data_IF_637869686948
#
_entry.id   IF_637869686948
#
_cell.length_a   1.000
_cell.length_b   1.000
_cell.length_c   1.000
_cell.angle_alpha   90.00
_cell.angle_beta   90.00
_cell.angle_gamma   90.00
#
_symmetry.space_group_name_H-M   'P 1'
#
loop_
_entity.id
_entity.type
_entity.pdbx_description
1 polymer ?
#
# COMPACT_ATOMS: atom_id res chain seq x y z
N UNK A 1 -2.61 4.41 -1.43
CA UNK A 1 -2.40 5.81 -2.30
C UNK A 1 -1.30 6.45 -2.49
N UNK A 2 -0.99 7.11 -3.70
CA UNK A 2 -0.14 8.36 -3.03
C UNK A 2 -0.50 9.40 -2.39
N UNK A 3 0.58 10.09 -1.92
CA UNK A 3 0.16 11.41 -1.05
C UNK A 3 0.16 12.55 -1.68
N UNK A 4 -0.20 12.40 -3.27
CA UNK A 4 -0.36 13.55 -3.44
C UNK A 4 -1.60 13.24 -4.59
N UNK A 5 -3.03 12.49 -4.03
CA UNK A 5 -3.80 12.58 -4.48
C UNK A 5 -4.79 13.44 -3.89
N UNK A 6 -5.06 14.57 -4.76
CA UNK A 6 -6.36 15.03 -4.64
C UNK A 6 -7.93 14.61 -4.39
N UNK A 7 -8.71 15.62 -3.75
CA UNK A 7 -10.07 15.43 -3.61
C UNK A 7 -10.64 14.66 -4.27
N UNK A 8 -10.73 15.31 -5.99
CA UNK A 8 -11.46 14.62 -7.32
C UNK A 8 -11.35 13.06 -7.33
N UNK A 9 -9.51 12.79 -7.38
CA UNK A 9 -8.91 11.59 -7.49
C UNK A 9 -9.66 10.29 -6.11
N UNK A 10 -9.82 10.65 -4.81
CA UNK A 10 -10.24 10.38 -3.55
C UNK A 10 -12.07 10.03 -4.06
N UNK A 11 -12.59 10.95 -4.40
CA UNK A 11 -13.99 10.74 -4.62
C UNK A 11 -14.25 9.57 -5.90
N UNK A 12 -13.63 9.83 -7.14
CA UNK A 12 -13.38 8.36 -7.73
C UNK A 12 -13.31 7.39 -7.50
N UNK A 13 -12.19 6.99 -6.78
CA UNK A 13 -11.57 6.21 -6.06
C UNK A 13 -12.19 5.30 -5.39
N UNK A 14 -12.94 6.12 -4.55
CA UNK A 14 -14.03 5.79 -3.29
C UNK A 14 -15.27 5.20 -3.61
N UNK A 15 -15.53 6.11 -4.49
CA UNK A 15 -17.06 5.41 -4.83
C UNK A 15 -16.94 4.20 -6.13
N UNK A 16 -16.12 4.22 -6.91
CA UNK A 16 -16.00 3.62 -7.88
C UNK A 16 -15.44 1.80 -7.12
N UNK A 17 -14.71 2.20 -5.85
CA UNK A 17 -14.22 0.72 -5.14
C UNK A 17 -15.01 0.36 -4.09
N UNK A 18 -15.82 1.23 -3.68
CA UNK A 18 -16.59 1.26 -2.88
C UNK A 18 -15.99 1.35 -1.22
N UNK A 19 -15.29 2.26 -0.95
CA UNK A 19 -14.28 2.01 -0.20
C UNK A 19 -15.28 2.26 1.35
N UNK A 20 -15.02 1.42 2.54
CA UNK A 20 -15.43 1.37 3.58
C UNK A 20 -14.46 2.16 4.57
N UNK A 21 -13.12 1.69 4.50
CA UNK A 21 -12.61 2.46 5.39
C UNK A 21 -11.20 3.34 4.82
N UNK A 22 -10.87 4.18 5.57
CA UNK A 22 -9.37 5.53 4.72
C UNK A 22 -8.21 5.00 6.11
N UNK A 23 -7.13 4.53 5.70
CA UNK A 23 -5.93 4.68 6.54
C UNK A 23 -5.12 5.18 5.63
N UNK A 24 -4.77 7.14 7.12
CA UNK A 24 -3.62 7.82 6.37
C UNK A 24 -2.96 7.92 7.08
N UNK A 25 -1.81 8.60 6.85
CA UNK A 25 -0.64 9.03 7.56
C UNK A 25 -1.22 10.47 8.03
N UNK A 26 -0.32 10.94 9.38
CA UNK A 26 -0.59 12.20 9.69
C UNK A 26 0.10 13.00 9.05
N UNK A 27 -0.41 13.42 7.84
CA UNK A 27 0.25 14.42 6.97
C UNK A 27 -1.36 15.20 6.48
N UNK A 28 -1.02 16.75 6.84
CA UNK A 28 -2.27 17.70 6.83
C UNK A 28 -2.51 17.95 5.71
N UNK A 29 -1.83 17.80 4.70
CA UNK A 29 -2.73 17.74 3.24
C UNK A 29 -3.35 16.45 2.97
N UNK A 30 -3.03 15.11 3.33
CA UNK A 30 -3.58 13.94 3.01
C UNK A 30 -4.90 13.90 3.80
N UNK A 31 -4.93 14.29 5.01
CA UNK A 31 -6.32 14.15 5.92
C UNK A 31 -6.95 15.19 5.35
N UNK A 32 -6.90 16.61 5.09
CA UNK A 32 -7.78 17.79 4.53
C UNK A 32 -8.28 17.19 3.00
N UNK A 33 -7.65 16.66 2.53
CA UNK A 33 -8.11 15.99 1.06
C UNK A 33 -8.89 15.06 1.33
N UNK A 34 -8.80 13.85 2.39
CA UNK A 34 -9.59 13.06 2.80
C UNK A 34 -11.30 13.08 3.36
N UNK A 35 -10.78 14.46 4.09
CA UNK A 35 -12.04 15.00 4.78
C UNK A 35 -12.92 15.66 4.10
N UNK A 36 -12.19 16.62 3.22
CA UNK A 36 -12.92 17.19 2.01
C UNK A 36 -13.72 16.57 1.03
N UNK A 37 -13.12 15.02 0.56
CA UNK A 37 -13.91 14.19 -0.28
C UNK A 37 -14.93 13.38 0.38
N UNK A 38 -14.88 13.41 2.01
CA UNK A 38 -15.82 12.26 2.48
C UNK A 38 -17.39 12.38 2.31
N UNK A 39 -17.61 12.99 2.15
CA UNK A 39 -19.35 14.05 2.20
C UNK A 39 -19.75 13.18 0.98
N UNK A 40 -18.66 13.04 0.01
CA UNK A 40 -19.22 12.70 -1.52
C UNK A 40 -19.14 11.13 -1.81
N UNK A 41 -18.12 10.99 -0.89
CA UNK A 41 -17.90 9.81 -0.64
C UNK A 41 -18.94 8.61 0.30
N UNK A 42 -19.86 8.55 0.54
CA UNK A 42 -20.87 8.00 1.79
C UNK A 42 -20.65 6.32 2.10
N UNK A 43 -19.92 5.36 1.28
CA UNK A 43 -19.19 4.16 1.84
C UNK A 43 -17.90 4.36 2.50
N UNK A 44 -17.11 5.99 3.28
CA UNK A 44 -15.97 5.46 3.58
C UNK A 44 -16.50 5.75 5.09
N UNK A 45 -16.87 4.55 6.26
CA UNK A 45 -17.20 4.77 7.73
C UNK A 45 -16.38 5.06 8.52
N UNK A 46 -15.28 5.00 8.64
CA UNK A 46 -14.21 4.76 9.02
C UNK A 46 -12.68 5.48 9.04
N UNK A 47 -12.33 6.87 8.96
CA UNK A 47 -11.24 7.02 9.05
C UNK A 47 -10.09 6.51 10.17
N UNK A 48 -8.88 6.53 9.86
CA UNK A 48 -7.82 5.95 11.02
C UNK A 48 -6.63 6.58 10.24
N UNK A 49 -5.81 7.10 11.35
CA UNK A 49 -4.54 8.21 11.13
C UNK A 49 -3.17 7.62 12.18
N UNK A 50 -2.48 7.29 11.28
CA UNK A 50 -1.48 6.49 11.61
C UNK A 50 -0.10 7.75 11.96
N UNK A 51 0.38 7.62 13.24
CA UNK A 51 1.60 8.30 13.76
C UNK A 51 1.35 9.62 14.62
N UNK A 52 0.08 10.21 14.54
CA UNK A 52 -0.88 11.38 14.99
C UNK A 52 -2.25 11.16 15.10
N UNK A 53 -2.52 11.93 15.73
CA UNK A 53 -4.47 12.94 15.93
C UNK A 53 -4.57 13.23 15.22
N UNK A 54 -5.71 13.19 14.73
CA UNK A 54 -7.15 14.61 14.00
C UNK A 54 -8.27 14.56 14.36
N UNK A 55 -9.25 15.19 14.31
CA UNK A 55 -10.57 15.66 14.69
C UNK A 55 -11.18 14.76 13.61
N UNK A 56 -12.24 13.36 14.58
CA UNK A 56 -13.15 12.61 13.64
C UNK A 56 -12.37 11.29 13.08
N UNK A 57 -10.98 11.13 13.72
CA UNK A 57 -10.49 10.26 12.62
C UNK A 57 -10.32 9.60 14.25
N UNK A 58 -9.61 8.31 14.08
CA UNK A 58 -9.23 6.71 14.83
C UNK A 58 -7.69 6.91 15.17
N UNK A 59 -6.98 6.91 15.75
CA UNK A 59 -5.76 6.35 16.02
C UNK A 59 -5.44 5.37 15.92
N UNK A 60 -4.68 4.75 15.22
CA UNK A 60 -4.61 3.23 14.20
C UNK A 60 -3.61 2.88 15.73
N UNK A 61 -2.93 3.27 16.76
CA UNK A 61 -2.15 2.32 17.66
C UNK A 61 -2.98 2.45 18.64
N UNK A 62 -3.70 3.46 19.45
CA UNK A 62 -4.82 3.24 19.97
C UNK A 62 -6.05 2.27 20.05
N UNK A 63 -6.09 1.74 18.51
CA UNK A 63 -7.25 1.17 18.53
C UNK A 63 -6.31 -0.29 18.03
N UNK A 64 -5.78 -0.42 17.77
CA UNK A 64 -4.76 -2.02 17.07
C UNK A 64 -4.75 -2.38 19.21
N UNK A 65 -4.33 -1.09 20.21
CA UNK A 65 -3.73 -2.16 21.65
C UNK A 65 -4.90 -2.24 22.31
N UNK A 66 -6.22 -2.52 21.51
CA UNK A 66 -7.73 -3.22 22.16
C UNK A 66 -8.07 -4.27 21.40
N UNK A 67 -7.02 -4.88 20.72
CA UNK A 67 -7.26 -6.30 20.07
C UNK A 67 -5.98 -7.16 20.70
N UNK A 68 -6.35 -8.16 20.91
CA UNK A 68 -5.83 -9.43 21.44
C UNK A 68 -4.31 -9.65 20.56
N UNK A 69 -3.57 -10.30 21.34
CA UNK A 69 -2.10 -10.15 20.03
C UNK A 69 -2.34 -11.19 19.39
N UNK A 70 -2.63 -12.32 19.85
CA UNK A 70 -3.44 -13.84 18.85
C UNK A 70 -4.38 -13.37 18.31
N UNK A 71 -4.71 -13.97 16.51
CA UNK A 71 -5.80 -14.06 15.75
C UNK A 71 -5.91 -15.79 15.47
N UNK A 72 -6.92 -16.08 15.29
CA UNK A 72 -7.49 -17.17 15.78
C UNK A 72 -7.75 -17.16 13.63
N UNK A 73 -6.92 -17.34 12.90
CA UNK A 73 -7.48 -17.74 11.28
C UNK A 73 -8.49 -18.44 11.05
N UNK A 74 -9.47 -17.49 10.22
CA UNK A 74 -10.83 -18.00 9.94
C UNK A 74 -10.45 -19.31 8.69
N UNK A 75 -10.83 -20.55 9.14
CA UNK A 75 -11.25 -21.59 8.21
C UNK A 75 -12.06 -22.15 7.61
N UNK A 76 -12.07 -23.35 7.04
CA UNK A 76 -13.67 -23.47 5.77
C UNK A 76 -13.87 -23.04 4.71
N UNK A 77 -15.00 -22.43 4.91
CA UNK A 77 -16.03 -21.40 4.35
C UNK A 77 -15.84 -20.29 4.45
N UNK A 78 -15.24 -19.62 6.04
CA UNK A 78 -14.84 -17.95 6.03
C UNK A 78 -13.22 -18.13 5.45
N UNK A 79 -12.51 -18.74 5.45
CA UNK A 79 -10.86 -18.68 4.96
C UNK A 79 -11.00 -18.22 3.85
N UNK A 80 -9.53 -17.14 3.99
CA UNK A 80 -9.61 -16.79 2.68
C UNK A 80 -9.15 -17.61 1.83
N UNK A 81 -9.31 -17.98 0.00
CA UNK A 81 -9.50 -18.61 -0.76
C UNK A 81 -8.06 -17.88 -1.98
N UNK A 82 -7.27 -18.39 -2.49
CA UNK A 82 -6.63 -18.29 -3.46
C UNK A 82 -6.85 -17.29 -4.35
N UNK A 83 -8.45 -17.40 -4.66
CA UNK A 83 -9.10 -16.35 -5.78
C UNK A 83 -10.01 -15.60 -5.00
N UNK A 84 -9.71 -15.52 -4.06
CA UNK A 84 -10.52 -14.29 -3.56
C UNK A 84 -9.50 -13.19 -3.97
N UNK A 85 -10.69 -11.36 -4.07
CA UNK A 85 -9.95 -10.50 -3.93
C UNK A 85 -9.07 -9.87 -2.76
N UNK A 86 -7.87 -9.40 -3.46
CA UNK A 86 -6.45 -9.01 -2.76
C UNK A 86 -6.36 -8.11 -2.38
N UNK A 87 -6.35 -7.17 -3.84
CA UNK A 87 -6.36 -6.15 -4.12
C UNK A 87 -6.76 -5.33 -5.13
N UNK A 88 -7.10 -4.14 -5.41
CA UNK A 88 -7.17 -3.61 -6.35
C UNK A 88 -6.15 -2.12 -6.34
N UNK A 89 -5.48 -2.51 -7.53
CA UNK A 89 -4.71 -1.02 -8.85
C UNK A 89 -5.48 -0.29 -9.60
N UNK A 90 -5.26 1.22 -9.49
CA UNK A 90 -6.15 1.94 -10.13
C UNK A 90 -4.97 2.53 -11.26
N UNK A 91 -5.11 1.78 -12.47
CA UNK A 91 -4.24 2.13 -13.52
C UNK A 91 -4.45 4.13 -14.24
N UNK A 92 -3.57 4.77 -14.81
CA UNK A 92 -3.64 5.84 -15.76
C UNK A 92 -4.71 4.77 -16.98
N UNK A 93 -5.88 5.26 -17.26
CA UNK A 93 -6.53 4.85 -18.81
C UNK A 93 -5.98 5.80 -19.79
N UNK A 94 -5.82 5.01 -21.14
CA UNK A 94 -6.06 5.72 -22.01
C UNK A 94 -6.81 6.82 -22.29
N UNK A 95 -7.83 6.78 -22.00
CA UNK A 95 -9.56 7.58 -22.36
C UNK A 95 -10.11 8.02 -21.37
N UNK A 96 -9.42 8.59 -20.02
CA UNK A 96 -9.69 9.43 -18.87
C UNK A 96 -9.84 9.13 -17.47
N UNK A 97 -10.57 8.83 -17.03
CA UNK A 97 -10.73 8.13 -15.69
C UNK A 97 -9.70 7.07 -15.31
N UNK A 98 -9.33 6.55 -13.92
CA UNK A 98 -8.40 5.66 -13.75
C UNK A 98 -8.83 4.33 -13.94
N UNK A 99 -8.92 3.32 -14.23
CA UNK A 99 -9.34 1.39 -13.92
C UNK A 99 -8.97 1.06 -13.18
N UNK A 100 -9.98 0.54 -12.54
CA UNK A 100 -9.91 -0.76 -11.18
C UNK A 100 -9.13 -1.90 -11.90
N UNK A 101 -8.00 -2.42 -11.70
CA UNK A 101 -7.71 -3.83 -11.87
C UNK A 101 -7.89 -4.54 -10.70
N UNK A 102 -8.04 -5.20 -10.87
CA UNK A 102 -8.49 -6.49 -9.55
C UNK A 102 -7.16 -7.38 -9.47
N UNK A 103 -6.82 -8.19 -8.34
CA UNK A 103 -5.64 -9.18 -8.49
C UNK A 103 -6.13 -9.78 -7.20
N UNK A 104 -6.23 -10.90 -7.00
CA UNK A 104 -6.28 -12.00 -5.92
C UNK A 104 -5.00 -12.76 -5.51
N UNK A 105 -5.54 -13.38 -4.43
CA UNK A 105 -4.17 -14.19 -3.85
C UNK A 105 -3.01 -14.87 -4.50
N UNK A 106 -2.87 -14.85 -5.77
CA UNK A 106 -2.41 -15.84 -6.58
C UNK A 106 -1.23 -15.09 -7.49
N UNK A 107 -1.81 -13.32 -7.09
CA UNK A 107 -0.73 -12.46 -7.42
C UNK A 107 0.76 -12.04 -7.17
N UNK A 108 1.12 -12.51 -5.64
CA UNK A 108 2.25 -12.27 -5.28
C UNK A 108 3.28 -13.45 -5.68
N UNK A 109 2.51 -14.39 -5.95
CA UNK A 109 3.25 -15.77 -6.84
C UNK A 109 3.65 -15.50 -8.18
N UNK A 110 3.04 -14.92 -9.06
CA UNK A 110 3.85 -14.25 -10.29
C UNK A 110 4.54 -13.98 -10.32
N UNK A 111 4.65 -13.05 -9.30
CA UNK A 111 6.13 -12.20 -9.18
C UNK A 111 7.08 -12.83 -8.63
N UNK A 112 7.26 -14.06 -8.43
CA UNK A 112 8.77 -14.57 -8.36
C UNK A 112 9.24 -14.91 -9.40
N UNK A 113 8.55 -15.11 -10.56
CA UNK A 113 9.52 -15.15 -12.10
C UNK A 113 9.92 -13.73 -12.01
N UNK A 114 9.35 -12.62 -12.11
CA UNK A 114 10.24 -11.28 -12.02
C UNK A 114 11.36 -10.96 -10.92
N UNK A 115 11.27 -11.30 -9.94
CA UNK A 115 11.83 -11.37 -8.72
C UNK A 115 12.91 -12.49 -9.00
N UNK A 116 13.20 -13.22 -9.77
CA UNK A 116 14.55 -13.97 -9.47
C UNK A 116 14.84 -13.74 -11.32
N UNK A 117 14.38 -13.70 -12.04
CA UNK A 117 14.89 -13.49 -13.63
C UNK A 117 15.13 -12.57 -14.14
N UNK A 118 14.80 -11.32 -13.58
CA UNK A 118 14.61 -9.74 -14.14
C UNK A 118 14.92 -9.16 -13.38
N UNK A 119 14.77 -9.23 -11.72
CA UNK A 119 15.70 -8.57 -10.62
C UNK A 119 16.58 -9.36 -10.17
N UNK A 120 17.21 -10.78 -10.39
CA UNK A 120 17.92 -11.47 -9.99
C UNK A 120 18.03 -11.19 -8.68
N UNK A 121 16.94 -11.21 -7.69
CA UNK A 121 16.97 -11.32 -6.01
C UNK A 121 16.94 -12.46 -5.82
N UNK A 122 18.47 -12.30 -4.68
CA UNK A 122 18.87 -14.09 -3.96
C UNK A 122 18.32 -13.54 -2.83
N UNK A 123 18.70 -14.95 -2.24
CA UNK A 123 18.05 -15.27 -0.57
C UNK A 123 19.05 -14.86 0.15
N UNK A 124 18.55 -14.18 1.11
CA UNK A 124 19.56 -13.37 2.42
C UNK A 124 20.01 -12.51 1.75
N UNK A 125 19.79 -11.74 0.53
CA UNK A 125 20.56 -10.88 -0.03
C UNK A 125 19.65 -9.32 0.14
N UNK A 126 20.26 -8.08 0.32
CA UNK A 126 19.95 -6.79 0.64
C UNK A 126 19.12 -6.62 -0.90
N UNK A 127 17.69 -6.17 -1.11
CA UNK A 127 17.41 -5.99 -2.14
C UNK A 127 16.23 -4.45 -1.93
N UNK A 128 17.33 -3.76 -3.39
CA UNK A 128 16.46 -2.26 -2.59
C UNK A 128 15.80 -2.10 -4.18
N UNK A 129 14.40 -1.34 -4.29
CA UNK A 129 14.05 -1.20 -5.37
C UNK A 129 13.36 1.02 -4.83
N UNK A 130 13.56 1.78 -6.06
CA UNK A 130 13.17 2.97 -5.82
C UNK A 130 11.44 2.82 -6.37
N UNK A 131 10.57 2.84 -5.13
CA UNK A 131 9.34 3.30 -6.08
C UNK A 131 8.64 3.81 -4.34
N UNK A 132 7.94 4.85 -4.62
CA UNK A 132 6.56 5.51 -3.82
C UNK A 132 5.33 4.08 -3.33
N UNK A 133 5.49 4.14 -1.83
CA UNK A 133 4.13 2.97 -1.39
C UNK A 133 2.73 3.38 -1.92
N UNK A 134 2.67 4.17 -2.50
CA UNK A 134 1.57 4.46 -3.44
C UNK A 134 1.21 3.74 -4.73
N UNK A 135 2.34 3.45 -5.23
CA UNK A 135 2.79 2.50 -6.51
C UNK A 135 2.50 1.33 -6.70
N UNK A 136 1.80 0.81 -7.80
CA UNK A 136 1.92 -0.78 -7.46
C UNK A 136 3.28 -1.20 -7.44
N UNK A 137 4.08 -0.86 -8.41
CA UNK A 137 5.55 -0.99 -8.66
C UNK A 137 6.36 -1.25 -7.18
N UNK A 138 5.60 -0.71 -5.88
CA UNK A 138 5.70 -0.80 -4.64
C UNK A 138 5.57 -2.10 -4.34
N UNK A 139 4.52 -2.82 -4.36
CA UNK A 139 4.03 -4.36 -3.87
C UNK A 139 5.09 -5.17 -4.73
N UNK A 140 4.87 -4.95 -6.48
CA UNK A 140 5.45 -6.13 -7.31
C UNK A 140 6.75 -6.08 -6.87
N UNK A 141 7.36 -4.48 -6.93
CA UNK A 141 8.95 -4.28 -7.43
C UNK A 141 9.76 -4.62 -6.31
N UNK A 142 9.00 -4.69 -4.83
CA UNK A 142 9.60 -4.65 -3.65
C UNK A 142 9.37 -5.66 -2.82
N UNK A 143 7.82 -6.12 -2.79
CA UNK A 143 7.52 -6.77 -1.92
C UNK A 143 7.57 -8.10 -1.90
N UNK A 144 6.32 -8.55 -2.73
CA UNK A 144 5.94 -9.99 -3.19
C UNK A 144 7.41 -11.00 -3.31
N UNK A 145 7.43 -10.53 -4.96
CA UNK A 145 7.66 -11.66 -5.27
C UNK A 145 9.55 -11.91 -4.35
N UNK A 146 9.97 -10.56 -3.96
CA UNK A 146 11.38 -10.17 -3.45
C UNK A 146 11.21 -11.25 -1.95
N UNK A 147 9.95 -10.92 -1.23
CA UNK A 147 9.74 -11.84 -0.04
C UNK A 147 9.80 -13.30 -0.52
N UNK A 148 8.98 -13.56 -0.60
CA UNK A 148 8.32 -15.01 -1.56
C UNK A 148 9.90 -15.79 -2.08
N UNK A 149 11.17 -15.16 -2.42
CA UNK A 149 12.58 -15.79 -2.49
C UNK A 149 13.61 -15.67 -1.41
N UNK A 150 13.02 -14.99 -0.14
CA UNK A 150 14.39 -14.73 0.87
C UNK A 150 15.05 -13.45 0.93
N UNK A 151 14.26 -12.95 0.28
CA UNK A 151 15.24 -11.17 -0.13
C UNK A 151 14.74 -10.91 1.28
N UNK A 152 16.00 -9.88 1.45
CA UNK A 152 15.88 -8.77 2.74
C UNK A 152 15.88 -7.84 2.35
N UNK A 153 14.65 -6.56 2.43
CA UNK A 153 13.98 -5.33 1.77
C UNK A 153 14.88 -4.53 2.87
N UNK A 154 15.34 -3.52 1.46
CA UNK A 154 15.79 -2.29 2.10
C UNK A 154 14.26 -1.32 1.71
N UNK A 155 14.04 -0.64 3.43
CA UNK A 155 12.98 0.04 3.67
C UNK A 155 13.72 1.56 3.83
N UNK A 156 13.52 2.52 3.01
CA UNK A 156 14.28 4.24 3.36
C UNK A 156 12.98 4.94 3.00
N UNK A 157 12.62 5.88 3.92
CA UNK A 157 11.85 6.94 4.04
C UNK A 157 12.42 8.39 3.00
N UNK A 158 11.90 9.26 3.06
CA UNK A 158 12.44 10.11 2.35
C UNK A 158 11.22 11.09 1.83
N UNK A 159 11.29 12.61 2.57
CA UNK A 159 10.51 13.29 2.14
C UNK A 159 10.61 13.52 0.58
N UNK A 160 11.70 13.85 0.23
CA UNK A 160 12.10 14.41 -1.37
C UNK A 160 13.65 13.42 -1.73
N UNK A 161 13.41 12.93 -3.13
CA UNK A 161 14.49 12.16 -3.61
C UNK A 161 15.30 13.21 -4.05
N UNK A 162 16.90 13.12 -2.99
CA UNK A 162 17.78 13.22 -3.51
C UNK A 162 18.65 12.26 -3.46
N UNK A 163 19.26 12.17 -5.32
CA UNK A 163 20.07 10.91 -5.43
C UNK A 163 21.32 10.67 -4.82
N UNK A 164 22.11 11.72 -4.08
CA UNK A 164 23.63 11.24 -3.43
C UNK A 164 23.40 10.53 -1.90
N UNK A 165 21.93 11.52 -1.53
CA UNK A 165 21.82 10.58 0.16
C UNK A 165 21.42 8.80 -0.49
N UNK A 166 20.96 8.56 -1.64
CA UNK A 166 20.26 7.58 -1.68
C UNK A 166 21.21 6.85 -2.19
N UNK A 167 22.47 6.82 -2.88
CA UNK A 167 23.94 6.57 -3.47
C UNK A 167 24.83 6.11 -2.24
N UNK A 168 24.63 7.49 -1.24
CA UNK A 168 25.20 7.01 0.00
C UNK A 168 24.66 6.16 0.98
N UNK A 169 23.27 5.56 1.48
CA UNK A 169 22.90 4.62 1.90
C UNK A 169 23.03 3.10 0.85
N UNK A 170 23.31 3.29 -0.36
CA UNK A 170 23.89 1.84 -0.91
C UNK A 170 25.21 1.77 -0.73
N UNK A 171 25.61 2.56 -0.27
CA UNK A 171 27.46 2.14 -0.22
C UNK A 171 27.77 1.57 1.22
N UNK A 172 26.47 2.29 2.03
CA UNK A 172 26.91 1.49 3.69
C UNK A 172 26.16 0.44 4.10
N UNK A 173 25.16 0.16 3.02
CA UNK A 173 25.02 -1.32 3.14
C UNK A 173 24.98 -2.15 2.31
N UNK A 174 25.98 -2.19 1.68
CA UNK A 174 26.53 -3.31 0.92
C UNK A 174 26.49 -4.74 1.02
#
# INVERSE_FOLDING_TARGET
>A
GSLQLAKKDLIYRGNSAQIHTMVCLDDKYVLEQVDEAQPSVPSIQHKIVVGGSHEGWRNFHEEVEKFPTEFARPTGEAGTKAHDLMLVYFTSGTTGEPKMVEHDYTHPLGHIVTAKYWQQVQENKLHMSVSDSGWAKFGWGKIYGQWICGAVIFAYDMDKFVPTHLLQKMQDYK
#
